data_IF_628215383222
#
_entry.id   IF_628215383222
#
_cell.length_a   1.000
_cell.length_b   1.000
_cell.length_c   1.000
_cell.angle_alpha   90.00
_cell.angle_beta   90.00
_cell.angle_gamma   90.00
#
_symmetry.space_group_name_H-M   'P 1'
#
loop_
_entity.id
_entity.type
_entity.pdbx_description
1 polymer ?
#
# COMPACT_ATOMS: atom_id res chain seq x y z
N UNK A 1 -26.42 -6.63 -2.35
CA UNK A 1 -25.02 -5.15 -2.34
C UNK A 1 -23.87 -6.59 -3.17
N UNK A 2 -23.28 -5.66 -4.48
CA UNK A 2 -22.18 -6.42 -4.95
C UNK A 2 -21.18 -6.13 -3.93
N UNK A 3 -20.52 -6.97 -4.03
CA UNK A 3 -19.07 -6.50 -3.08
C UNK A 3 -18.39 -5.66 -4.10
N UNK A 4 -17.79 -4.77 -3.08
CA UNK A 4 -16.48 -3.72 -4.07
C UNK A 4 -15.11 -4.28 -4.02
N UNK A 5 -14.63 -4.29 -5.44
CA UNK A 5 -12.91 -4.69 -5.50
C UNK A 5 -12.13 -4.51 -4.34
N UNK A 6 -11.96 -5.41 -3.78
CA UNK A 6 -10.65 -5.34 -2.63
C UNK A 6 -9.30 -4.32 -2.93
N UNK A 7 -8.90 -4.35 -3.77
CA UNK A 7 -7.55 -4.26 -4.09
C UNK A 7 -7.99 -2.47 -5.70
N UNK A 8 -6.70 -1.75 -5.37
CA UNK A 8 -6.88 -0.46 -6.55
C UNK A 8 -6.64 -0.71 -7.68
N UNK A 9 -8.14 0.39 -8.07
CA UNK A 9 -8.20 0.32 -9.93
C UNK A 9 -6.82 0.59 -10.41
N UNK A 10 -6.79 -0.55 -11.37
CA UNK A 10 -5.84 -0.81 -12.70
C UNK A 10 -4.77 -1.47 -12.12
N UNK A 11 -4.50 -1.90 -10.86
CA UNK A 11 -3.28 -2.59 -9.85
C UNK A 11 -3.74 -3.51 -10.33
N UNK A 12 -3.62 -4.67 -11.45
CA UNK A 12 -3.77 -5.86 -11.34
C UNK A 12 -3.04 -6.82 -12.13
N UNK A 13 -2.11 -6.18 -12.54
CA UNK A 13 -0.70 -6.92 -12.85
C UNK A 13 -0.37 -7.72 -11.50
N UNK A 14 0.25 -8.89 -12.08
CA UNK A 14 0.99 -10.08 -11.73
C UNK A 14 2.27 -9.42 -10.35
N UNK A 15 2.74 -10.04 -9.30
CA UNK A 15 3.43 -9.07 -8.79
C UNK A 15 4.62 -8.97 -9.33
N UNK A 16 5.50 -10.12 -10.40
CA UNK A 16 6.47 -10.26 -11.21
C UNK A 16 6.01 -9.80 -12.47
N UNK A 17 5.04 -9.19 -12.93
CA UNK A 17 4.99 -8.33 -14.03
C UNK A 17 4.66 -6.83 -13.57
N UNK A 18 4.90 -6.33 -12.67
CA UNK A 18 4.67 -4.77 -11.87
C UNK A 18 5.99 -4.25 -11.40
N UNK A 19 6.14 -2.98 -11.73
CA UNK A 19 7.30 -2.62 -11.70
C UNK A 19 6.87 -1.32 -10.31
N UNK A 20 5.58 -1.21 -9.75
CA UNK A 20 4.97 -0.48 -8.53
C UNK A 20 4.40 -1.68 -7.78
N UNK A 21 4.49 -1.77 -7.10
CA UNK A 21 3.53 -2.82 -5.55
C UNK A 21 3.03 -1.98 -4.74
N UNK A 22 1.75 -1.66 -4.85
CA UNK A 22 1.24 -1.13 -3.84
C UNK A 22 0.37 -2.07 -2.60
N UNK A 23 0.55 -1.67 -1.40
CA UNK A 23 0.24 -2.12 -0.47
C UNK A 23 -0.09 -1.75 0.96
N UNK A 24 -1.43 -1.72 2.01
CA UNK A 24 -1.75 -1.54 2.85
C UNK A 24 -0.56 -1.93 4.01
N UNK A 25 -0.86 -0.86 5.03
CA UNK A 25 0.03 -0.77 6.17
C UNK A 25 -1.04 -0.25 7.31
N UNK A 26 -2.13 -1.14 7.41
CA UNK A 26 -3.16 -0.60 8.31
C UNK A 26 -3.01 -0.45 10.05
N UNK A 27 -2.49 0.09 10.08
CA UNK A 27 -2.01 0.66 11.53
C UNK A 27 -1.92 2.01 12.08
N UNK A 28 -2.63 1.87 13.41
CA UNK A 28 -2.60 2.85 13.79
C UNK A 28 -2.71 3.05 15.58
N UNK A 29 -1.75 2.03 16.52
CA UNK A 29 -2.02 1.78 17.96
C UNK A 29 -1.03 2.79 18.46
N UNK A 30 -0.49 3.78 17.61
CA UNK A 30 0.26 4.77 18.64
C UNK A 30 -0.35 6.17 18.56
N UNK A 31 -1.39 6.67 18.12
CA UNK A 31 -2.14 7.09 17.95
C UNK A 31 -3.25 7.33 19.28
N UNK A 32 -2.47 9.15 19.91
CA UNK A 32 -3.81 9.20 21.07
C UNK A 32 -4.79 9.98 20.51
N UNK A 33 -4.61 10.83 19.82
CA UNK A 33 -6.10 11.84 19.36
C UNK A 33 -7.32 11.53 18.82
N UNK A 34 -7.11 10.46 17.86
CA UNK A 34 -7.73 10.33 16.67
C UNK A 34 -7.70 9.04 16.23
N UNK A 35 -8.44 7.74 16.67
CA UNK A 35 -8.04 6.70 15.52
C UNK A 35 -8.79 6.31 14.34
N UNK A 36 -8.40 5.63 13.59
CA UNK A 36 -9.20 4.71 12.25
C UNK A 36 -8.56 5.20 11.14
N UNK A 37 -6.68 5.62 11.21
CA UNK A 37 -5.70 5.87 10.28
C UNK A 37 -5.87 4.04 9.82
N UNK A 38 -5.97 3.35 10.13
CA UNK A 38 -5.59 1.81 10.02
C UNK A 38 -6.80 1.41 8.95
N UNK A 39 -7.91 2.37 8.73
CA UNK A 39 -8.77 1.93 7.80
C UNK A 39 -8.39 2.47 6.42
N UNK A 40 -7.42 3.72 6.16
CA UNK A 40 -6.87 3.86 4.83
C UNK A 40 -6.55 3.41 3.98
N UNK A 41 -5.90 2.15 4.32
CA UNK A 41 -5.90 1.42 3.17
C UNK A 41 -7.07 1.15 2.04
N UNK A 42 -8.11 0.34 2.90
CA UNK A 42 -9.40 -0.27 2.60
C UNK A 42 -10.39 1.21 1.82
N UNK A 43 -10.43 2.20 2.45
CA UNK A 43 -10.69 3.07 1.99
C UNK A 43 -10.21 3.91 0.97
N UNK A 44 -8.99 4.36 0.83
CA UNK A 44 -8.37 4.51 -0.61
C UNK A 44 -8.18 3.71 -2.11
N UNK A 45 -8.53 2.25 -1.58
CA UNK A 45 -8.95 1.38 -2.98
C UNK A 45 -10.08 1.57 -3.04
N UNK A 46 -11.24 1.76 -1.89
CA UNK A 46 -12.73 2.06 -2.74
C UNK A 46 -12.72 2.94 -3.48
N UNK A 47 -11.98 4.29 -2.92
CA UNK A 47 -12.38 5.81 -3.67
C UNK A 47 -11.78 5.45 -4.73
N UNK A 48 -10.90 4.34 -5.23
CA UNK A 48 -9.67 4.66 -6.11
C UNK A 48 -10.93 4.12 -7.67
N UNK A 49 -11.85 3.38 -7.63
CA UNK A 49 -12.87 3.35 -8.71
C UNK A 49 -13.58 4.28 -8.96
N UNK A 50 -13.74 5.31 -8.35
CA UNK A 50 -14.15 6.41 -8.46
C UNK A 50 -13.46 7.51 -9.68
N UNK A 51 -12.09 6.76 -9.56
CA UNK A 51 -11.25 8.21 -10.90
C UNK A 51 -11.00 7.41 -12.15
N UNK A 52 -10.87 7.66 -13.14
CA UNK A 52 -10.60 8.18 -14.53
C UNK A 52 -9.41 7.19 -14.75
N UNK A 53 -9.11 6.35 -15.72
CA UNK A 53 -7.47 5.79 -15.52
C UNK A 53 -6.36 6.48 -16.09
N UNK A 54 -7.14 8.03 -16.81
CA UNK A 54 -6.15 8.32 -17.45
C UNK A 54 -6.01 9.97 -16.90
N UNK A 55 -4.97 10.41 -15.94
CA UNK A 55 -4.82 11.65 -15.51
C UNK A 55 -4.25 12.93 -16.92
N UNK A 56 -5.08 13.38 -16.77
CA UNK A 56 -5.37 14.89 -17.80
C UNK A 56 -3.90 15.76 -17.82
N UNK A 57 -3.57 15.86 -16.51
CA UNK A 57 -2.73 16.84 -15.60
C UNK A 57 -1.19 16.22 -16.65
N UNK A 58 -0.89 15.17 -16.23
CA UNK A 58 0.66 14.51 -16.33
C UNK A 58 0.56 13.41 -17.61
N UNK A 59 -0.75 13.17 -18.53
CA UNK A 59 -0.61 12.86 -19.74
C UNK A 59 -1.13 11.14 -19.60
N UNK A 60 -0.57 10.49 -18.61
CA UNK A 60 -0.73 9.30 -18.25
C UNK A 60 -1.88 8.30 -17.93
N UNK A 61 -2.20 7.11 -19.10
CA UNK A 61 -2.96 6.13 -18.91
C UNK A 61 -2.49 5.47 -17.41
N UNK A 62 -3.18 5.11 -16.55
CA UNK A 62 -3.37 4.18 -15.56
C UNK A 62 -2.89 2.57 -15.83
N UNK A 63 -3.98 2.21 -16.74
CA UNK A 63 -3.63 1.04 -17.44
C UNK A 63 -2.63 0.32 -18.52
N UNK A 64 -1.62 0.99 -18.81
CA UNK A 64 -0.30 1.32 -19.32
C UNK A 64 0.91 1.00 -18.12
N UNK A 65 0.44 1.46 -16.86
CA UNK A 65 1.53 1.58 -15.48
C UNK A 65 0.93 0.42 -15.25
N UNK A 66 2.59 -0.87 -15.23
CA UNK A 66 2.66 -1.32 -14.34
C UNK A 66 2.70 -1.80 -13.16
N UNK A 67 1.67 -1.58 -12.40
CA UNK A 67 1.13 -1.78 -11.16
C UNK A 67 0.46 -3.41 -10.55
N UNK A 68 0.62 -3.54 -9.17
CA UNK A 68 -0.06 -4.56 -8.71
C UNK A 68 0.10 -3.96 -7.22
N UNK A 69 -1.46 -4.32 -6.70
CA UNK A 69 -2.05 -4.37 -5.38
C UNK A 69 -1.89 -5.58 -4.52
N UNK A 70 -1.03 -5.53 -3.53
CA UNK A 70 -0.70 -6.98 -2.94
C UNK A 70 -1.64 -7.04 -1.76
N UNK A 71 -2.36 -6.18 -1.68
CA UNK A 71 -3.34 -6.07 -0.50
C UNK A 71 -2.48 -4.93 0.88
N UNK A 72 -3.13 -5.71 2.10
CA UNK A 72 -2.28 -5.26 3.14
C UNK A 72 -1.80 -6.27 3.56
N UNK A 73 -0.85 -5.74 4.40
CA UNK A 73 0.59 -6.61 5.29
C UNK A 73 -0.18 -6.88 6.51
N UNK A 74 -0.16 -8.22 7.17
CA UNK A 74 -0.29 -8.40 9.14
C UNK A 74 0.32 -7.91 9.60
N UNK A 75 0.11 -6.52 9.76
CA UNK A 75 0.52 -5.53 11.13
C UNK A 75 -0.70 -5.07 12.30
N UNK A 76 -1.93 -5.22 11.64
CA UNK A 76 -2.56 -4.72 12.68
C UNK A 76 -2.92 -4.38 13.69
N UNK A 77 -2.51 -5.76 14.61
CA UNK A 77 -2.45 -6.36 15.57
C UNK A 77 -1.36 -6.76 16.56
N UNK A 78 0.02 -6.05 15.79
CA UNK A 78 1.43 -6.57 15.93
C UNK A 78 2.14 -5.38 17.51
N UNK A 79 2.82 -5.44 17.62
CA UNK A 79 3.73 -4.65 18.31
C UNK A 79 4.18 -3.49 17.85
N UNK A 80 4.62 -2.35 18.17
CA UNK A 80 4.60 -1.59 17.33
C UNK A 80 6.50 -1.86 16.60
N UNK A 81 7.06 -2.57 17.36
CA UNK A 81 8.64 -3.16 17.08
C UNK A 81 7.99 -4.50 16.07
N UNK A 82 7.62 -5.16 16.53
CA UNK A 82 6.93 -6.18 14.96
C UNK A 82 6.64 -5.65 13.94
N UNK A 83 5.80 -4.84 14.14
CA UNK A 83 4.97 -3.94 13.02
C UNK A 83 6.37 -3.35 12.32
N UNK A 84 7.55 -2.49 12.83
CA UNK A 84 8.54 -2.28 12.21
C UNK A 84 9.32 -3.41 11.60
N UNK A 85 9.31 -4.68 12.22
CA UNK A 85 10.01 -5.21 11.69
C UNK A 85 9.40 -6.02 10.16
N UNK A 86 8.17 -5.95 10.47
CA UNK A 86 7.27 -6.81 9.21
C UNK A 86 7.37 -5.65 8.10
N UNK A 87 6.86 -4.75 8.34
CA UNK A 87 7.33 -4.03 7.00
C UNK A 87 8.69 -3.68 6.43
N UNK A 88 9.81 -3.66 7.32
CA UNK A 88 10.94 -3.86 6.31
C UNK A 88 11.32 -5.00 5.83
N UNK A 89 10.85 -6.28 6.23
CA UNK A 89 10.51 -7.35 5.81
C UNK A 89 10.26 -7.75 3.96
N UNK A 90 9.27 -6.98 4.16
CA UNK A 90 8.64 -6.45 3.17
C UNK A 90 8.83 -5.61 2.28
N UNK A 91 9.11 -4.47 2.52
CA UNK A 91 9.72 -3.50 1.77
C UNK A 91 10.83 -4.25 1.18
N UNK A 92 11.85 -4.34 1.83
CA UNK A 92 13.23 -5.23 1.10
C UNK A 92 12.96 -6.16 0.38
N UNK A 93 11.89 -7.44 0.04
CA UNK A 93 11.10 -8.25 -0.46
C UNK A 93 10.98 -7.70 -1.78
N UNK A 94 9.88 -6.31 -1.78
CA UNK A 94 10.01 -5.44 -3.07
C UNK A 94 10.70 -4.90 -3.80
N UNK A 95 12.02 -4.30 -2.79
CA UNK A 95 12.48 -3.39 -3.47
C UNK A 95 14.07 -4.45 -4.12
N UNK A 96 14.50 -5.97 -3.42
CA UNK A 96 15.04 -6.96 -3.65
C UNK A 96 14.62 -7.53 -4.66
N UNK A 97 13.85 -7.52 -5.54
CA UNK A 97 12.29 -7.63 -6.23
C UNK A 97 12.65 -6.76 -7.83
N UNK A 98 13.61 -5.86 -7.45
CA UNK A 98 13.46 -4.77 -8.45
C UNK A 98 12.25 -3.65 -8.60
N UNK A 99 11.58 -3.71 -7.83
CA UNK A 99 10.65 -3.13 -7.84
C UNK A 99 10.32 -1.55 -6.96
N UNK A 100 9.34 -1.02 -7.30
CA UNK A 100 8.99 0.71 -6.14
C UNK A 100 8.08 0.25 -5.61
N UNK A 101 8.43 0.29 -4.13
CA UNK A 101 7.12 0.27 -2.77
C UNK A 101 6.50 1.15 -2.70
N UNK A 102 5.27 1.26 -2.66
CA UNK A 102 3.81 2.15 -2.50
C UNK A 102 3.41 1.93 -1.50
N UNK A 103 3.67 2.25 -0.28
CA UNK A 103 2.79 1.71 1.10
C UNK A 103 1.85 2.98 1.42
N UNK A 104 0.69 2.16 1.03
CA UNK A 104 -0.83 3.04 2.22
C UNK A 104 -0.34 2.67 3.31
N UNK A 105 -0.37 4.05 4.01
CA UNK A 105 -0.01 3.74 5.42
C UNK A 105 -1.60 4.02 6.49
N UNK A 106 -1.34 3.71 7.88
CA UNK A 106 -2.44 4.81 8.68
C UNK A 106 -1.47 5.50 9.42
N UNK A 107 -0.67 5.68 10.47
CA UNK A 107 -0.36 6.20 10.91
C UNK A 107 1.58 6.32 10.56
N UNK A 108 2.04 7.34 10.98
CA UNK A 108 3.73 7.63 10.77
C UNK A 108 4.68 6.39 11.19
N UNK A 109 4.72 6.45 11.91
CA UNK A 109 4.97 5.01 12.63
C UNK A 109 5.48 3.73 11.98
N UNK A 110 4.98 3.98 10.64
CA UNK A 110 5.21 3.01 9.91
C UNK A 110 6.24 3.22 8.81
N UNK A 111 6.30 4.20 8.56
CA UNK A 111 7.65 4.68 7.56
C UNK A 111 8.86 4.08 7.51
N UNK A 112 9.41 4.17 9.24
CA UNK A 112 10.76 3.63 9.45
C UNK A 112 10.89 2.79 8.78
N UNK A 113 10.44 1.66 8.96
CA UNK A 113 9.92 -0.13 8.47
C UNK A 113 10.41 0.05 6.90
N UNK A 114 9.60 1.01 6.24
CA UNK A 114 9.98 1.43 4.91
C UNK A 114 11.03 1.38 4.15
N UNK A 115 11.68 2.55 5.24
CA UNK A 115 12.85 3.42 4.80
C UNK A 115 14.36 2.28 5.21
N UNK A 116 13.78 1.89 6.30
CA UNK A 116 14.75 0.43 6.60
C UNK A 116 15.08 -0.25 5.31
N UNK A 117 14.11 -0.59 4.61
CA UNK A 117 13.50 -1.43 3.34
C UNK A 117 15.08 -1.53 2.30
N UNK A 118 15.46 -0.27 2.61
CA UNK A 118 16.55 0.04 1.27
C UNK A 118 17.84 0.11 2.04
N UNK A 119 18.10 -0.46 3.17
CA UNK A 119 19.40 -1.03 3.93
C UNK A 119 19.08 -2.44 3.46
#
# INVERSE_FOLDING_TARGET
>A
MKEFPNYFADAEKSFNGADFIIFGLPYDRTSSFRFGARLAPREIRKASWNFESFDILTGVDFTEVAMHDYGDIDIENKSSKDMLESVKRFSKRVIEAKKIPVGIGGEHSVTPGLVEGFD
#
